data_IF_859218792878
#
_entry.id   IF_859218792878
#
_cell.length_a   1.000
_cell.length_b   1.000
_cell.length_c   1.000
_cell.angle_alpha   90.00
_cell.angle_beta   90.00
_cell.angle_gamma   90.00
#
_symmetry.space_group_name_H-M   'P 1'
#
loop_
_entity.id
_entity.type
_entity.pdbx_description
1 polymer ?
#
# COMPACT_ATOMS: atom_id res chain seq x y z
N UNK A 1 16.21 1.42 8.45
CA UNK A 1 16.48 0.94 7.35
C UNK A 1 15.21 -0.08 7.13
N UNK A 2 14.37 0.48 6.20
CA UNK A 2 12.60 0.57 5.55
C UNK A 2 12.74 -1.14 5.40
N UNK A 3 12.15 -2.04 5.95
CA UNK A 3 11.91 -3.73 5.79
C UNK A 3 11.45 -3.49 4.83
N UNK A 4 11.81 -4.34 4.09
CA UNK A 4 11.22 -4.71 2.47
C UNK A 4 10.06 -5.61 3.11
N UNK A 5 8.63 -5.51 2.42
CA UNK A 5 7.64 -5.81 2.65
C UNK A 5 7.25 -7.03 1.97
N UNK A 6 6.53 -7.75 1.67
CA UNK A 6 5.74 -8.58 0.34
C UNK A 6 4.31 -8.71 0.52
N UNK A 7 3.55 -8.53 -0.23
CA UNK A 7 2.20 -8.47 -0.53
C UNK A 7 1.79 -9.49 -1.89
N UNK A 8 0.68 -10.64 -0.97
CA UNK A 8 0.44 -11.85 -2.17
C UNK A 8 -0.69 -11.35 -2.95
N UNK A 9 -1.03 -11.22 -3.74
CA UNK A 9 -1.97 -10.60 -4.60
C UNK A 9 -2.37 -11.88 -6.04
N UNK A 10 -3.17 -12.58 -6.09
CA UNK A 10 -3.40 -13.80 -7.29
C UNK A 10 -2.54 -14.48 -7.08
N UNK A 11 -1.31 -14.98 -8.10
CA UNK A 11 -0.63 -15.65 -8.23
C UNK A 11 0.98 -14.74 -8.08
N UNK A 12 1.41 -13.73 -8.06
CA UNK A 12 1.99 -12.90 -7.78
C UNK A 12 2.45 -11.81 -6.36
N UNK A 13 3.89 -12.12 -6.25
CA UNK A 13 3.94 -11.68 -5.01
C UNK A 13 4.70 -9.95 -5.40
N UNK A 14 4.46 -9.50 -4.73
CA UNK A 14 4.27 -7.64 -4.83
C UNK A 14 5.33 -7.04 -3.42
N UNK A 15 6.98 -6.41 -4.05
CA UNK A 15 7.94 -6.12 -2.98
C UNK A 15 7.59 -4.65 -2.72
N UNK A 16 7.53 -3.95 -1.18
CA UNK A 16 7.30 -3.09 -1.21
C UNK A 16 8.00 -2.43 0.04
N UNK A 17 8.01 -1.18 0.54
CA UNK A 17 8.55 -0.85 1.63
C UNK A 17 7.31 0.37 2.31
N UNK A 18 7.43 0.26 3.41
CA UNK A 18 6.35 1.51 4.10
C UNK A 18 7.03 2.54 4.34
N UNK A 19 7.23 3.73 4.06
CA UNK A 19 7.68 4.85 4.14
C UNK A 19 7.13 6.09 5.00
N UNK A 20 6.09 6.35 5.61
CA UNK A 20 5.36 6.72 6.10
C UNK A 20 3.80 6.05 6.44
N UNK A 21 3.54 6.26 7.78
CA UNK A 21 2.73 5.10 8.87
C UNK A 21 1.63 6.83 9.70
N UNK A 22 0.42 6.61 9.56
CA UNK A 22 -0.37 7.97 10.32
C UNK A 22 -1.50 6.79 10.48
N UNK A 23 -2.24 7.44 11.46
CA UNK A 23 -4.12 7.19 11.63
C UNK A 23 -4.61 7.60 10.93
N UNK A 24 -5.17 6.73 9.83
CA UNK A 24 -5.99 6.17 8.56
C UNK A 24 -5.44 7.19 7.02
N UNK A 25 -3.90 6.98 7.37
CA UNK A 25 -3.00 6.94 5.89
C UNK A 25 -1.66 6.16 6.22
N UNK A 26 -1.62 5.34 5.00
CA UNK A 26 -0.49 4.63 4.84
C UNK A 26 0.34 5.06 3.36
N UNK A 27 1.56 5.34 3.59
CA UNK A 27 2.41 5.82 2.49
C UNK A 27 3.36 4.41 2.14
N UNK A 28 3.58 4.04 0.74
CA UNK A 28 4.84 2.91 0.58
C UNK A 28 5.20 3.64 -0.30
N UNK A 29 6.68 2.83 -0.61
CA UNK A 29 7.13 2.61 -1.86
C UNK A 29 7.54 1.52 -2.74
N UNK A 30 6.78 1.48 -4.25
CA UNK A 30 6.75 -0.24 -4.42
C UNK A 30 7.14 0.30 -5.69
N UNK A 31 8.36 -0.77 -6.03
CA UNK A 31 9.33 -0.39 -7.48
C UNK A 31 10.12 0.73 -7.59
N UNK A 32 10.07 1.59 -6.85
CA UNK A 32 10.31 3.20 -6.53
C UNK A 32 9.17 4.24 -7.31
N UNK A 33 7.95 3.49 -7.34
CA UNK A 33 6.79 4.63 -7.42
C UNK A 33 6.03 4.55 -6.27
N UNK A 34 5.85 5.85 -5.84
CA UNK A 34 5.32 5.84 -4.21
C UNK A 34 3.68 5.64 -4.69
N UNK A 35 2.58 5.39 -3.38
CA UNK A 35 2.22 5.34 -3.10
C UNK A 35 1.02 5.60 -1.75
N UNK A 36 0.28 6.26 -1.82
CA UNK A 36 -0.71 6.67 -0.54
C UNK A 36 -1.93 6.08 -0.30
N UNK A 37 -2.46 5.31 0.68
CA UNK A 37 -3.73 4.89 0.75
C UNK A 37 -4.50 5.81 2.14
N UNK A 38 -5.36 5.34 2.03
CA UNK A 38 -6.47 6.52 3.06
C UNK A 38 -7.48 5.44 3.24
N UNK A 39 -8.08 5.21 4.71
CA UNK A 39 -8.46 4.84 5.35
C UNK A 39 -9.90 5.75 5.11
N UNK A 40 -11.06 5.22 4.76
CA UNK A 40 -12.44 6.15 4.63
C UNK A 40 -13.30 4.50 4.70
N UNK A 41 -13.94 4.81 5.82
CA UNK A 41 -15.09 3.87 6.48
C UNK A 41 -14.76 2.57 6.49
N UNK A 42 -13.16 2.51 7.10
CA UNK A 42 -13.12 0.56 7.46
C UNK A 42 -12.34 0.40 5.86
N UNK A 43 -12.76 1.37 4.79
CA UNK A 43 -11.89 0.78 3.82
C UNK A 43 -10.56 1.26 3.03
N UNK A 44 -9.61 0.78 3.04
CA UNK A 44 -8.34 1.69 2.25
C UNK A 44 -8.46 1.79 0.72
N UNK A 45 -8.47 2.96 0.34
CA UNK A 45 -8.57 3.67 -1.37
C UNK A 45 -7.76 4.36 -1.77
N UNK A 46 -6.90 3.93 -2.67
CA UNK A 46 -5.76 4.90 -3.32
C UNK A 46 -6.40 6.73 -3.07
N UNK A 47 -5.12 7.14 -2.81
CA UNK A 47 -5.14 8.58 -2.34
C UNK A 47 -5.31 9.43 -3.81
N UNK A 48 -6.14 10.31 -4.30
CA UNK A 48 -6.23 11.02 -5.53
C UNK A 48 -4.83 11.34 -6.07
N UNK A 49 -3.79 11.46 -5.33
CA UNK A 49 -2.60 12.35 -5.66
C UNK A 49 -1.58 10.94 -6.34
N UNK A 50 -1.92 9.75 -6.66
CA UNK A 50 -1.04 8.49 -6.76
C UNK A 50 -1.28 8.80 -8.49
N UNK A 51 0.17 8.71 -8.81
CA UNK A 51 -0.18 8.40 -10.60
C UNK A 51 -0.54 7.26 -10.84
N UNK A 52 -0.91 6.40 -10.35
CA UNK A 52 -1.67 5.16 -10.68
C UNK A 52 -2.42 4.60 -9.52
N UNK A 53 -3.64 3.99 -9.70
CA UNK A 53 -4.32 3.19 -8.46
C UNK A 53 -3.80 1.66 -8.95
N UNK A 54 -3.65 1.76 -7.28
CA UNK A 54 -3.65 -0.05 -7.36
C UNK A 54 -5.10 -0.59 -7.54
N UNK A 55 -5.24 -1.63 -7.70
CA UNK A 55 -6.90 -2.58 -7.53
C UNK A 55 -6.72 -2.36 -5.71
N UNK A 56 -8.23 -2.55 -5.36
CA UNK A 56 -8.47 -2.69 -4.01
C UNK A 56 -7.61 -3.85 -3.35
N UNK A 57 -8.40 -5.16 -3.95
CA UNK A 57 -7.72 -5.95 -3.52
C UNK A 57 -6.27 -6.57 -3.00
N UNK A 58 -5.26 -5.46 -4.13
CA UNK A 58 -3.99 -5.29 -3.98
C UNK A 58 -3.77 -4.38 -2.54
N UNK A 59 -4.36 -3.22 -2.26
CA UNK A 59 -4.34 -2.33 -1.23
C UNK A 59 -4.50 -2.89 -0.36
N UNK A 60 -5.18 -3.73 -0.16
CA UNK A 60 -5.94 -4.84 1.40
C UNK A 60 -4.60 -5.48 1.50
N UNK A 61 -3.91 -6.73 0.82
CA UNK A 61 -3.11 -7.35 1.16
C UNK A 61 -1.45 -6.53 1.15
N UNK A 62 -1.63 -5.42 0.65
CA UNK A 62 -0.19 -4.66 1.37
C UNK A 62 -0.70 -3.94 2.78
N UNK A 63 -1.91 -3.56 2.97
CA UNK A 63 -2.00 -2.95 4.26
C UNK A 63 -2.08 -3.96 5.08
N UNK A 64 -2.38 -5.19 4.69
CA UNK A 64 -2.45 -6.51 5.96
C UNK A 64 -1.27 -7.30 5.63
N UNK A 65 0.40 -6.94 5.24
CA UNK A 65 1.16 -7.27 5.19
C UNK A 65 2.14 -6.06 6.52
N UNK A 66 1.55 -4.66 6.47
CA UNK A 66 2.24 -3.38 6.63
C UNK A 66 1.52 -3.17 7.95
N UNK A 67 0.88 -3.71 8.62
CA UNK A 67 -0.08 -3.90 10.22
C UNK A 67 0.61 -5.17 10.91
#
# INVERSE_FOLDING_TARGET
MADRLEAHHENRIYYFTVTDKKPGELSISMYQTPYTFLEKDGVWVNSLGNKMNMVTPLIAAVVAAAV
#
